data_IF_593432830819
#
_entry.id   IF_593432830819
#
_cell.length_a   1.000
_cell.length_b   1.000
_cell.length_c   1.000
_cell.angle_alpha   90.00
_cell.angle_beta   90.00
_cell.angle_gamma   90.00
#
_symmetry.space_group_name_H-M   'P 1'
#
loop_
_entity.id
_entity.type
_entity.pdbx_description
1 polymer ?
#
# COMPACT_ATOMS: atom_id res chain seq x y z
N UNK A 1 70.15 -23.94 10.16
CA UNK A 1 70.04 -23.15 11.81
C UNK A 1 69.16 -22.51 10.89
N UNK A 2 67.86 -22.49 11.44
CA UNK A 2 67.15 -21.67 12.86
C UNK A 2 66.20 -20.65 11.72
N UNK A 3 65.63 -19.89 12.10
CA UNK A 3 64.27 -20.09 12.94
C UNK A 3 63.49 -19.23 13.64
N UNK A 4 62.14 -18.61 13.46
CA UNK A 4 61.96 -17.82 14.34
C UNK A 4 61.96 -16.32 14.40
N UNK A 5 61.27 -15.00 14.66
CA UNK A 5 59.15 -15.36 14.53
C UNK A 5 59.19 -13.52 14.99
N UNK A 6 58.33 -13.23 14.60
CA UNK A 6 57.45 -12.52 15.47
C UNK A 6 58.49 -10.99 15.66
N UNK A 7 57.30 -9.55 15.37
CA UNK A 7 55.93 -9.24 14.96
C UNK A 7 55.90 -7.46 15.64
N UNK A 8 55.30 -6.83 14.40
CA UNK A 8 54.38 -5.46 15.11
C UNK A 8 54.92 -4.40 15.48
N UNK A 9 54.45 -2.90 15.30
CA UNK A 9 53.17 -2.50 14.46
C UNK A 9 53.58 -1.14 13.27
N UNK A 10 52.59 -1.11 12.95
CA UNK A 10 51.40 0.52 12.25
C UNK A 10 51.90 1.72 12.64
N UNK A 11 53.06 2.50 11.95
CA UNK A 11 51.65 3.48 11.43
C UNK A 11 52.47 4.65 9.95
N UNK A 12 52.28 5.31 9.22
CA UNK A 12 53.30 5.76 8.05
C UNK A 12 52.80 7.38 8.02
N UNK A 13 53.44 8.28 7.86
CA UNK A 13 52.99 8.49 5.69
C UNK A 13 54.40 8.95 5.01
N UNK A 14 54.26 9.23 3.57
CA UNK A 14 54.61 10.25 3.24
C UNK A 14 54.56 10.17 1.54
N UNK A 15 54.07 11.19 0.73
CA UNK A 15 53.88 11.16 -0.57
C UNK A 15 55.27 11.74 -1.59
N UNK A 16 55.34 11.03 -2.67
CA UNK A 16 55.43 11.47 -4.20
C UNK A 16 56.31 10.64 -5.21
N UNK A 17 55.42 10.41 -6.19
CA UNK A 17 55.39 9.73 -7.57
C UNK A 17 56.28 8.98 -7.86
N UNK A 18 56.48 7.33 -7.94
CA UNK A 18 57.51 6.79 -7.67
C UNK A 18 56.91 5.45 -8.02
N UNK A 19 57.52 4.40 -8.84
CA UNK A 19 57.44 2.85 -9.18
C UNK A 19 56.42 2.37 -7.87
N UNK A 20 55.44 1.38 -7.88
CA UNK A 20 55.19 0.06 -7.29
C UNK A 20 54.61 -0.35 -8.40
N UNK A 21 55.01 -1.90 -7.92
CA UNK A 21 54.67 -2.94 -8.46
C UNK A 21 53.63 -3.96 -7.87
N UNK A 22 52.62 -3.57 -8.38
CA UNK A 22 51.62 -5.21 -7.79
C UNK A 22 50.60 -5.42 -8.64
N UNK A 23 51.27 -6.93 -9.20
CA UNK A 23 50.91 -8.28 -8.88
C UNK A 23 50.13 -8.47 -7.93
N UNK A 24 49.04 -9.73 -8.06
CA UNK A 24 48.62 -10.34 -7.52
C UNK A 24 47.49 -9.44 -6.55
N UNK A 25 45.96 -9.78 -5.94
CA UNK A 25 45.49 -11.28 -6.52
C UNK A 25 44.04 -10.75 -6.94
N UNK A 26 43.85 -12.13 -8.04
CA UNK A 26 42.30 -12.09 -8.32
C UNK A 26 41.46 -12.38 -7.01
N UNK A 27 40.90 -11.37 -6.30
CA UNK A 27 39.60 -11.64 -6.06
C UNK A 27 38.20 -11.78 -6.73
N UNK A 28 37.90 -12.80 -6.68
CA UNK A 28 36.44 -12.98 -7.86
C UNK A 28 35.50 -12.40 -6.69
N UNK A 29 35.08 -11.37 -7.58
CA UNK A 29 33.81 -10.34 -7.61
C UNK A 29 33.10 -11.38 -7.28
N UNK A 30 31.64 -12.40 -7.06
CA UNK A 30 30.84 -12.94 -7.24
C UNK A 30 29.90 -11.44 -7.22
N UNK A 31 29.30 -11.27 -8.00
CA UNK A 31 28.25 -10.21 -8.16
C UNK A 31 26.93 -11.15 -8.02
N UNK A 32 26.76 -11.44 -6.71
CA UNK A 32 25.15 -11.30 -6.24
C UNK A 32 24.36 -10.42 -6.60
N UNK A 33 23.43 -10.00 -7.51
CA UNK A 33 22.79 -9.34 -8.39
C UNK A 33 21.82 -9.33 -7.30
N UNK A 34 21.48 -9.29 -5.98
CA UNK A 34 20.17 -9.32 -5.01
C UNK A 34 19.30 -7.92 -6.16
N UNK A 35 18.15 -8.92 -6.69
CA UNK A 35 17.31 -8.64 -7.75
C UNK A 35 16.22 -8.18 -6.14
N UNK A 36 16.24 -6.69 -6.17
CA UNK A 36 15.59 -5.96 -4.96
C UNK A 36 14.24 -6.18 -6.14
N UNK A 37 13.25 -7.04 -5.34
CA UNK A 37 12.00 -7.30 -5.61
C UNK A 37 11.25 -5.79 -5.08
N UNK A 38 11.07 -4.95 -5.79
CA UNK A 38 10.49 -3.72 -5.41
C UNK A 38 8.92 -4.31 -5.47
N UNK A 39 9.01 -4.41 -4.21
CA UNK A 39 7.13 -4.15 -3.73
C UNK A 39 6.45 -3.02 -4.64
N UNK A 40 6.28 -3.45 -5.21
CA UNK A 40 5.67 -1.97 -5.95
C UNK A 40 4.13 -1.94 -5.07
N UNK A 41 4.14 -1.17 -4.59
CA UNK A 41 3.09 -0.54 -3.54
C UNK A 41 1.70 -0.23 -4.98
N UNK A 42 1.29 -1.68 -5.31
CA UNK A 42 -0.14 -1.67 -6.07
C UNK A 42 -0.77 0.01 -5.26
N UNK A 43 -0.33 0.71 -6.01
CA UNK A 43 -1.23 1.98 -5.02
C UNK A 43 -2.96 2.16 -4.73
N UNK A 44 -2.91 1.48 -3.26
CA UNK A 44 -4.32 1.57 -2.95
C UNK A 44 -4.98 2.79 -2.33
N UNK A 45 -6.26 3.49 -2.84
CA UNK A 45 -6.56 4.43 -2.15
C UNK A 45 -6.87 4.26 -0.93
N UNK A 46 -6.98 5.02 -0.04
CA UNK A 46 -7.72 4.73 1.52
C UNK A 46 -8.52 5.68 1.42
N UNK A 47 -9.65 5.32 1.83
CA UNK A 47 -11.18 6.24 1.94
C UNK A 47 -11.43 5.92 3.40
N UNK A 48 -11.31 7.17 4.15
CA UNK A 48 -11.60 6.81 5.61
C UNK A 48 -13.22 6.58 5.64
N UNK A 49 -13.50 6.39 6.63
CA UNK A 49 -15.17 6.27 7.40
C UNK A 49 -14.82 6.79 8.45
N UNK A 50 -15.25 8.08 8.00
CA UNK A 50 -15.94 8.68 8.93
C UNK A 50 -14.54 10.19 9.68
N UNK A 51 -14.57 11.13 8.89
CA UNK A 51 -14.06 12.65 9.17
C UNK A 51 -13.21 12.27 10.24
N UNK A 52 -12.72 13.62 10.38
CA UNK A 52 -11.14 13.21 11.57
C UNK A 52 -12.11 14.57 12.90
N UNK A 53 -13.03 14.94 11.88
CA UNK A 53 -14.05 15.70 13.04
C UNK A 53 -15.58 15.26 13.86
N UNK A 54 -15.40 13.53 13.39
CA UNK A 54 -16.09 13.24 13.60
C UNK A 54 -17.66 12.92 12.52
N UNK A 55 -17.74 13.72 11.98
CA UNK A 55 -18.65 13.64 10.55
C UNK A 55 -18.68 12.24 10.13
N UNK A 56 -19.96 11.68 9.73
CA UNK A 56 -20.45 10.74 9.54
C UNK A 56 -20.62 10.58 7.83
N UNK A 57 -19.30 10.68 7.57
CA UNK A 57 -18.56 10.77 6.13
C UNK A 57 -17.98 9.97 5.73
N UNK A 58 -18.02 9.71 4.19
CA UNK A 58 -16.69 9.12 3.52
C UNK A 58 -15.72 9.85 3.33
N UNK A 59 -14.09 9.75 2.87
CA UNK A 59 -13.64 10.97 2.53
C UNK A 59 -12.70 10.38 1.81
N UNK A 60 -12.14 10.12 0.83
CA UNK A 60 -12.98 11.13 0.02
C UNK A 60 -14.43 10.28 -0.39
N UNK A 61 -15.44 11.32 -0.73
CA UNK A 61 -16.46 10.34 -1.17
C UNK A 61 -17.05 10.52 -2.41
N UNK A 62 -16.08 10.92 -3.36
CA UNK A 62 -15.95 10.94 -4.49
C UNK A 62 -14.71 10.69 -5.37
N UNK A 63 -14.39 9.70 -6.26
CA UNK A 63 -13.08 9.83 -6.50
C UNK A 63 -13.15 8.77 -7.58
N UNK A 64 -12.10 9.01 -8.44
CA UNK A 64 -11.67 7.99 -9.72
C UNK A 64 -11.12 7.26 -9.68
N UNK A 65 -10.58 5.81 -9.94
CA UNK A 65 -9.60 4.85 -10.26
C UNK A 65 -9.66 4.44 -11.38
N UNK A 66 -8.31 3.26 -11.77
CA UNK A 66 -8.62 2.41 -13.15
C UNK A 66 -8.64 0.93 -12.85
N UNK A 67 -9.36 0.68 -13.79
CA UNK A 67 -10.32 -0.89 -13.99
C UNK A 67 -8.91 -1.65 -13.75
N UNK A 68 -9.42 -2.50 -12.60
CA UNK A 68 -8.82 -3.74 -12.17
C UNK A 68 -7.22 -3.92 -11.09
N UNK A 69 -6.59 -2.80 -11.42
CA UNK A 69 -5.13 -2.08 -11.66
C UNK A 69 -5.21 -1.90 -9.28
N UNK A 70 -6.13 -1.18 -9.14
CA UNK A 70 -5.86 -0.19 -7.94
C UNK A 70 -7.11 -0.96 -6.89
N UNK A 71 -6.37 -1.33 -5.77
CA UNK A 71 -7.85 -1.91 -4.72
C UNK A 71 -7.57 -0.75 -3.77
N UNK A 72 -9.12 -0.10 -3.56
CA UNK A 72 -9.94 0.40 -2.94
C UNK A 72 -9.53 0.12 -1.33
N UNK A 73 -8.95 0.66 -0.40
CA UNK A 73 -9.29 0.32 1.02
C UNK A 73 -10.27 1.39 1.49
N UNK A 74 -11.35 1.22 2.40
CA UNK A 74 -12.08 1.63 3.09
C UNK A 74 -11.41 1.83 4.45
N UNK A 75 -11.57 2.19 5.59
CA UNK A 75 -10.42 2.73 7.18
C UNK A 75 -11.62 2.91 7.85
N UNK A 76 -12.01 2.03 8.53
CA UNK A 76 -12.67 3.10 9.85
C UNK A 76 -11.62 4.22 10.50
N UNK A 77 -12.07 5.27 11.06
CA UNK A 77 -11.53 6.39 10.99
C UNK A 77 -12.22 6.87 12.65
N UNK A 78 -13.90 7.04 12.44
CA UNK A 78 -14.15 8.09 13.38
C UNK A 78 -15.63 7.55 13.41
N UNK A 79 -16.67 8.17 14.49
CA UNK A 79 -18.13 7.97 13.97
C UNK A 79 -18.38 6.46 13.92
N UNK A 80 -17.82 5.27 14.48
CA UNK A 80 -17.77 4.10 14.41
C UNK A 80 -19.44 3.53 14.95
N UNK A 81 -20.13 2.57 14.55
CA UNK A 81 -19.92 1.45 13.25
C UNK A 81 -20.38 1.93 12.10
N UNK A 82 -19.37 1.16 11.12
CA UNK A 82 -19.72 1.67 9.84
C UNK A 82 -19.95 0.38 8.87
N UNK A 83 -20.24 0.30 7.87
CA UNK A 83 -20.07 -0.53 6.98
C UNK A 83 -19.82 -0.02 5.38
N UNK A 84 -19.39 -0.63 4.39
CA UNK A 84 -19.43 -0.20 3.06
C UNK A 84 -20.49 -1.41 2.22
N UNK A 85 -21.59 -0.87 1.75
CA UNK A 85 -22.44 -1.74 0.66
C UNK A 85 -22.54 -0.65 -0.13
N UNK A 86 -22.76 -1.63 -1.71
CA UNK A 86 -22.35 -1.08 -3.04
C UNK A 86 -24.08 -1.08 -3.64
N UNK A 87 -24.80 -0.04 -3.59
CA UNK A 87 -25.80 0.18 -4.36
C UNK A 87 -26.40 -0.59 -5.52
N UNK A 88 -27.35 -1.59 -5.29
CA UNK A 88 -27.51 -2.53 -6.63
C UNK A 88 -28.02 -1.69 -7.92
N UNK A 89 -28.67 -0.88 -7.64
CA UNK A 89 -29.45 -0.03 -8.77
C UNK A 89 -28.35 1.09 -9.15
N UNK A 90 -27.32 1.23 -9.20
CA UNK A 90 -26.75 2.26 -9.40
C UNK A 90 -25.42 1.69 -9.37
N UNK A 91 -24.77 0.41 -9.42
CA UNK A 91 -23.74 -0.02 -10.27
C UNK A 91 -24.08 0.13 -11.71
N UNK A 92 -23.62 0.67 -12.44
CA UNK A 92 -23.72 0.93 -14.15
C UNK A 92 -21.99 -0.51 -14.79
N UNK A 93 -22.54 -1.91 -14.96
CA UNK A 93 -21.81 -2.50 -15.07
C UNK A 93 -22.06 -3.85 -15.22
N UNK A 94 -22.98 -4.14 -14.26
CA UNK A 94 -24.38 -5.65 -14.13
C UNK A 94 -22.70 -6.40 -13.11
N UNK A 95 -22.13 -5.82 -12.32
CA UNK A 95 -21.61 -6.17 -11.14
C UNK A 95 -22.44 -6.89 -10.11
N UNK A 96 -22.49 -7.74 -10.04
CA UNK A 96 -23.07 -8.08 -8.41
C UNK A 96 -22.45 -7.35 -7.26
N UNK A 97 -23.61 -6.56 -6.87
CA UNK A 97 -23.47 -5.79 -5.57
C UNK A 97 -22.68 -6.68 -4.54
N UNK A 98 -23.36 -7.81 -3.95
CA UNK A 98 -23.01 -9.17 -2.87
C UNK A 98 -21.82 -9.48 -3.19
N UNK A 99 -20.54 -9.46 -4.13
CA UNK A 99 -19.69 -10.11 -4.42
C UNK A 99 -18.35 -8.69 -4.22
N UNK A 100 -19.00 -7.34 -4.00
CA UNK A 100 -18.48 -6.13 -3.86
C UNK A 100 -18.07 -5.41 -2.37
N UNK A 101 -19.49 -5.97 -1.97
CA UNK A 101 -19.73 -5.38 -0.54
C UNK A 101 -19.38 -5.96 0.66
N UNK A 102 -19.62 -5.58 2.11
CA UNK A 102 -20.29 -6.30 3.11
C UNK A 102 -21.42 -6.55 3.21
N UNK A 103 -22.26 -7.46 3.81
CA UNK A 103 -23.03 -7.53 4.17
C UNK A 103 -23.77 -6.35 4.94
N UNK A 104 -24.93 -6.32 4.86
CA UNK A 104 -25.68 -5.32 5.72
C UNK A 104 -25.55 -5.48 7.70
N UNK A 105 -25.46 -6.02 7.89
CA UNK A 105 -25.39 -6.77 9.22
C UNK A 105 -23.54 -6.55 9.45
N UNK A 106 -22.68 -6.93 8.94
CA UNK A 106 -21.33 -6.99 9.11
C UNK A 106 -21.40 -5.41 9.47
N UNK A 107 -20.32 -5.25 10.47
CA UNK A 107 -19.63 -3.60 10.18
C UNK A 107 -18.51 -3.78 11.10
N UNK A 108 -17.70 -2.43 10.91
CA UNK A 108 -16.36 -2.02 11.28
C UNK A 108 -16.55 -1.20 12.65
N UNK A 109 -16.08 -1.92 14.04
CA UNK A 109 -16.85 -1.24 15.02
C UNK A 109 -15.62 -0.81 15.94
N UNK A 110 -14.55 -0.58 15.24
CA UNK A 110 -13.48 0.14 15.82
C UNK A 110 -12.29 0.57 14.53
N UNK A 111 -11.37 1.77 15.39
CA UNK A 111 -11.09 2.34 14.58
C UNK A 111 -9.43 1.67 13.66
N UNK A 112 -9.24 2.02 12.73
CA UNK A 112 -7.82 0.87 11.61
C UNK A 112 -8.29 -0.02 11.10
N UNK A 113 -9.80 -0.78 11.29
CA UNK A 113 -10.26 -2.13 10.59
C UNK A 113 -10.42 -1.50 9.07
N UNK A 114 -10.76 -2.77 8.62
CA UNK A 114 -10.65 -2.27 7.23
C UNK A 114 -11.59 -3.37 5.84
N UNK A 115 -12.20 -2.38 5.41
CA UNK A 115 -12.88 -3.40 3.96
C UNK A 115 -11.83 -3.02 2.56
N UNK A 116 -11.52 -4.03 2.12
CA UNK A 116 -10.78 -3.54 0.91
C UNK A 116 -11.62 -4.37 -0.55
N UNK A 117 -12.36 -3.80 -1.63
CA UNK A 117 -12.11 -4.21 -2.65
C UNK A 117 -11.38 -3.79 -4.06
N UNK A 118 -11.36 -4.29 -4.84
CA UNK A 118 -11.08 -4.53 -6.79
C UNK A 118 -11.82 -4.49 -7.47
N UNK A 119 -12.11 -2.84 -8.02
CA UNK A 119 -13.17 -2.82 -9.31
C UNK A 119 -12.82 -3.27 -10.13
N UNK A 120 -13.01 -3.75 -11.32
CA UNK A 120 -12.36 -4.64 -12.44
C UNK A 120 -13.50 -4.01 -13.84
N UNK A 121 -14.97 -3.73 -13.52
CA UNK A 121 -15.66 -3.47 -14.78
C UNK A 121 -15.70 -2.17 -14.44
N UNK A 122 -15.47 -1.14 -15.54
CA UNK A 122 -15.39 0.41 -16.14
C UNK A 122 -16.82 0.88 -15.28
N UNK A 123 -17.19 1.47 -14.60
CA UNK A 123 -18.76 2.31 -14.36
C UNK A 123 -18.22 3.16 -13.60
N UNK A 124 -20.07 3.73 -12.90
CA UNK A 124 -19.81 4.53 -11.56
C UNK A 124 -20.41 3.47 -10.88
N UNK A 125 -20.05 3.89 -9.57
CA UNK A 125 -20.59 2.46 -8.54
C UNK A 125 -20.76 3.56 -7.26
N UNK A 126 -21.93 3.64 -6.84
CA UNK A 126 -22.59 4.29 -5.56
C UNK A 126 -22.39 3.22 -4.36
N UNK A 127 -22.09 3.76 -3.13
CA UNK A 127 -21.61 2.88 -2.00
C UNK A 127 -22.17 3.82 -0.84
N UNK A 128 -22.77 2.98 0.16
CA UNK A 128 -23.05 3.64 1.89
C UNK A 128 -22.86 3.26 2.60
N UNK A 129 -23.10 3.72 3.76
CA UNK A 129 -23.02 2.89 4.92
C UNK A 129 -24.48 2.78 5.52
N UNK A 130 -24.68 1.74 5.81
CA UNK A 130 -26.04 0.90 6.23
C UNK A 130 -26.77 2.03 7.37
N UNK A 131 -26.05 1.71 8.48
CA UNK A 131 -26.34 2.66 10.23
C UNK A 131 -26.37 4.22 9.76
N UNK A 132 -25.62 4.68 8.55
CA UNK A 132 -25.86 6.19 8.09
C UNK A 132 -26.59 6.92 7.03
N UNK A 133 -26.72 5.82 6.31
CA UNK A 133 -27.43 6.28 5.11
C UNK A 133 -28.94 7.51 5.19
N UNK A 134 -29.27 7.11 6.70
CA UNK A 134 -30.18 8.44 6.80
C UNK A 134 -29.70 9.45 6.88
N UNK A 135 -28.45 9.92 6.69
CA UNK A 135 -27.78 11.19 7.39
C UNK A 135 -26.94 11.24 6.22
N UNK A 136 -27.44 11.00 4.80
CA UNK A 136 -26.36 11.03 3.92
C UNK A 136 -24.84 10.88 3.90
N UNK A 137 -24.19 9.29 4.74
CA UNK A 137 -23.21 8.92 4.62
C UNK A 137 -23.28 7.82 3.58
N UNK A 138 -22.77 8.39 1.74
CA UNK A 138 -22.76 7.83 1.14
C UNK A 138 -21.65 8.95 -0.35
N UNK A 139 -20.97 7.70 -0.74
CA UNK A 139 -20.46 8.00 -2.14
C UNK A 139 -20.31 7.45 -2.97
N UNK A 140 -19.44 7.67 -4.08
CA UNK A 140 -19.22 7.48 -5.34
C UNK A 140 -18.15 7.05 -6.14
N UNK A 141 -17.69 6.05 -6.97
CA UNK A 141 -16.13 5.61 -7.52
C UNK A 141 -16.85 5.68 -8.76
N UNK A 142 -16.12 6.28 -9.73
CA UNK A 142 -15.99 6.00 -11.21
C UNK A 142 -14.75 4.97 -11.51
N UNK A 143 -14.87 4.25 -12.15
CA UNK A 143 -13.96 3.12 -12.72
C UNK A 143 -13.94 3.49 -14.31
N UNK A 144 -12.34 3.73 -14.21
CA UNK A 144 -11.91 4.45 -15.96
C UNK A 144 -11.18 3.27 -16.93
#
# INVERSE_FOLDING_TARGET
MGGAAKVGPTTVPMVAGIKESLKEVGLAVVVTATSTMLASNAMAIEVLLGGDDGSLVFVPNNFSVSAGEKTITFKNNAGFPHNIVFDEDEIRGGVDASVISMSEEDLLNGPGETFSVTLKEKGSYSFYCSPHQGVDMVGKVTVE
#
